data_IF_332555194681
#
_entry.id   IF_332555194681
#
_cell.length_a   1.000
_cell.length_b   1.000
_cell.length_c   1.000
_cell.angle_alpha   90.00
_cell.angle_beta   90.00
_cell.angle_gamma   90.00
#
_symmetry.space_group_name_H-M   'P 1'
#
loop_
_entity.id
_entity.type
_entity.pdbx_description
1 polymer ?
#
# COMPACT_ATOMS: atom_id res chain seq x y z
N UNK A 1 21.13 23.02 8.81
CA UNK A 1 19.69 22.32 9.00
C UNK A 1 18.53 23.44 8.70
N UNK A 2 19.02 24.52 8.01
CA UNK A 2 17.85 25.78 8.12
C UNK A 2 17.83 26.47 6.41
N UNK A 3 17.81 25.25 5.52
CA UNK A 3 17.73 25.68 3.70
C UNK A 3 16.99 24.70 3.44
N UNK A 4 15.57 23.77 3.59
CA UNK A 4 14.99 22.78 3.78
C UNK A 4 13.60 24.00 3.65
N UNK A 5 13.61 24.41 4.40
CA UNK A 5 12.00 25.56 4.69
C UNK A 5 11.65 26.39 3.67
N UNK A 6 11.86 26.75 3.15
CA UNK A 6 12.02 27.62 2.06
C UNK A 6 11.14 27.51 0.40
N UNK A 7 11.01 26.36 0.80
CA UNK A 7 10.38 25.68 -0.68
C UNK A 7 9.39 25.58 -0.72
N UNK A 8 8.49 25.11 0.52
CA UNK A 8 7.09 25.64 0.50
C UNK A 8 6.38 27.10 0.72
N UNK A 9 6.34 27.73 0.28
CA UNK A 9 5.82 29.38 0.28
C UNK A 9 5.22 29.14 1.34
N UNK A 10 4.57 30.19 2.15
CA UNK A 10 3.58 30.11 3.33
C UNK A 10 3.04 28.88 3.57
N UNK A 11 2.78 28.32 4.74
CA UNK A 11 2.52 27.03 4.98
C UNK A 11 0.88 27.24 5.16
N UNK A 12 0.02 27.40 3.93
CA UNK A 12 -1.29 27.32 4.18
C UNK A 12 -2.06 25.92 3.73
N UNK A 13 -2.92 25.75 4.55
CA UNK A 13 -3.92 24.61 4.79
C UNK A 13 -4.61 24.55 3.61
N UNK A 14 -4.84 23.65 3.06
CA UNK A 14 -5.64 23.80 1.38
C UNK A 14 -6.01 22.37 1.67
N UNK A 15 -7.54 22.32 0.97
CA UNK A 15 -7.92 20.87 0.27
C UNK A 15 -8.31 21.20 -1.27
N UNK A 16 -8.24 20.09 -1.84
CA UNK A 16 -8.08 20.72 -3.28
C UNK A 16 -8.81 18.72 -3.94
N UNK A 17 -9.63 18.90 -4.74
CA UNK A 17 -10.50 17.91 -5.58
C UNK A 17 -9.73 17.97 -6.63
N UNK A 18 -9.63 16.47 -6.63
CA UNK A 18 -8.83 15.75 -8.42
C UNK A 18 -10.40 15.51 -9.04
N UNK A 19 -10.63 16.15 -10.10
CA UNK A 19 -11.63 16.13 -11.46
C UNK A 19 -11.55 15.31 -12.11
N UNK A 20 -12.36 14.46 -12.85
CA UNK A 20 -12.14 13.33 -14.08
C UNK A 20 -11.88 14.24 -15.60
N UNK A 21 -11.61 15.20 -15.16
CA UNK A 21 -11.51 16.41 -16.34
C UNK A 21 -9.65 15.84 -16.73
N UNK A 22 -9.78 15.92 -18.35
CA UNK A 22 -8.46 15.21 -19.04
C UNK A 22 -7.50 16.42 -19.21
N UNK A 23 -7.70 17.86 -19.05
CA UNK A 23 -6.90 18.98 -19.01
C UNK A 23 -6.36 19.68 -18.02
N UNK A 24 -6.88 19.67 -16.83
CA UNK A 24 -6.58 20.26 -15.29
C UNK A 24 -7.20 19.80 -14.61
N UNK A 25 -7.31 18.58 -13.89
CA UNK A 25 -8.70 17.82 -13.30
C UNK A 25 -8.11 18.43 -11.18
N UNK A 26 -7.73 19.23 -11.37
CA UNK A 26 -7.30 19.58 -10.02
C UNK A 26 -8.11 21.47 -9.34
N UNK A 27 -9.04 21.18 -8.81
CA UNK A 27 -9.72 22.47 -8.50
C UNK A 27 -9.53 22.58 -6.69
N UNK A 28 -9.19 24.11 -5.99
CA UNK A 28 -9.50 23.91 -5.17
C UNK A 28 -10.65 24.28 -4.22
N UNK A 29 -11.12 23.18 -3.05
CA UNK A 29 -12.09 23.00 -2.28
C UNK A 29 -12.48 23.90 -0.67
N UNK A 30 -11.04 24.04 -0.12
CA UNK A 30 -11.21 24.98 0.84
C UNK A 30 -9.91 25.47 0.94
N UNK A 31 -9.57 26.98 1.56
CA UNK A 31 -8.42 26.87 2.37
C UNK A 31 -8.28 27.33 3.73
N UNK A 32 -7.36 27.49 4.37
CA UNK A 32 -7.29 28.09 5.54
C UNK A 32 -8.02 26.93 6.74
N UNK A 33 -8.00 25.96 6.33
CA UNK A 33 -8.71 24.89 7.27
C UNK A 33 -7.98 23.88 7.40
N UNK A 34 -7.57 23.26 8.52
CA UNK A 34 -7.11 21.80 8.70
C UNK A 34 -8.09 20.91 9.11
N UNK A 35 -8.34 19.16 8.25
CA UNK A 35 -9.21 18.98 7.82
C UNK A 35 -8.47 17.24 8.42
N UNK A 36 -7.59 17.43 8.78
CA UNK A 36 -7.38 15.57 9.31
C UNK A 36 -6.16 16.02 10.18
N UNK A 37 -6.23 15.44 11.81
CA UNK A 37 -5.20 14.96 12.51
C UNK A 37 -4.05 14.05 12.20
N UNK A 38 -3.17 14.43 12.42
CA UNK A 38 -1.95 13.45 11.97
C UNK A 38 -1.95 12.37 12.65
N UNK A 39 -1.95 10.97 12.88
CA UNK A 39 -2.34 10.02 13.24
C UNK A 39 -0.59 9.57 14.44
N UNK A 40 -0.94 9.52 15.37
CA UNK A 40 0.34 9.24 16.48
C UNK A 40 1.05 7.86 15.94
N UNK A 41 0.71 6.96 15.23
CA UNK A 41 1.50 5.84 14.95
C UNK A 41 1.93 6.06 13.79
N UNK A 42 2.31 6.90 12.65
CA UNK A 42 2.83 6.70 11.95
C UNK A 42 4.52 6.62 12.01
N UNK A 43 4.90 6.96 12.88
CA UNK A 43 6.51 6.63 13.33
C UNK A 43 6.84 4.88 13.31
N UNK A 44 5.38 4.39 13.66
CA UNK A 44 5.33 2.83 14.18
C UNK A 44 4.92 1.84 12.84
N UNK A 45 4.77 2.86 11.71
CA UNK A 45 4.66 1.93 10.89
C UNK A 45 5.37 1.20 9.92
N UNK A 46 4.75 -0.06 9.37
CA UNK A 46 5.58 -1.21 8.99
C UNK A 46 5.88 -1.22 7.52
N UNK A 47 7.06 -1.35 6.48
CA UNK A 47 6.80 -1.40 5.32
C UNK A 47 5.72 -2.28 5.18
N UNK A 48 5.42 -2.06 3.65
CA UNK A 48 4.34 -2.70 3.10
C UNK A 48 4.84 -4.27 2.47
N UNK A 49 4.20 -5.14 2.75
CA UNK A 49 4.78 -6.72 2.17
C UNK A 49 2.93 -6.89 2.15
N UNK A 50 2.64 -8.18 0.71
CA UNK A 50 1.22 -7.81 0.37
C UNK A 50 0.24 -9.18 1.15
N UNK A 51 1.56 -9.89 2.09
CA UNK A 51 1.18 -10.68 3.23
C UNK A 51 0.77 -10.74 4.33
N UNK A 52 1.40 -9.39 5.17
CA UNK A 52 1.59 -8.83 6.04
C UNK A 52 -0.18 -8.34 6.17
N UNK A 53 -0.46 -8.35 7.48
CA UNK A 53 -1.72 -8.34 8.43
C UNK A 53 -0.99 -6.64 9.27
N UNK A 54 -2.15 -5.50 9.35
CA UNK A 54 -2.02 -4.90 10.03
C UNK A 54 -2.60 -5.24 11.28
N UNK A 55 -2.25 -4.14 12.53
CA UNK A 55 -2.93 -4.41 13.85
C UNK A 55 -3.75 -3.20 14.25
N UNK A 56 -4.83 -3.05 15.14
CA UNK A 56 -5.42 -1.53 15.11
C UNK A 56 -4.65 -0.73 15.58
N UNK A 57 -5.08 0.16 14.32
CA UNK A 57 -4.35 1.43 14.36
C UNK A 57 -2.80 1.51 13.53
N UNK A 58 -2.58 0.49 13.25
CA UNK A 58 -0.63 0.45 11.92
C UNK A 58 -0.90 0.78 11.21
N UNK A 59 -0.32 1.20 10.25
CA UNK A 59 -0.32 1.68 8.94
C UNK A 59 0.91 0.76 8.11
N UNK A 60 0.97 0.33 6.87
CA UNK A 60 1.81 0.32 5.90
C UNK A 60 2.68 1.27 5.51
N UNK A 61 3.87 1.32 5.18
CA UNK A 61 4.62 2.73 4.06
C UNK A 61 5.19 1.54 2.91
N UNK A 62 5.48 2.93 1.97
CA UNK A 62 6.30 2.96 0.98
C UNK A 62 7.09 3.68 0.88
N UNK A 63 8.33 3.48 1.04
CA UNK A 63 9.93 3.93 0.79
C UNK A 63 9.71 4.44 -0.72
N UNK A 64 10.48 5.82 -0.87
CA UNK A 64 10.95 6.39 -1.72
C UNK A 64 9.71 6.78 -3.03
N UNK A 65 8.53 7.36 -2.41
CA UNK A 65 7.20 7.03 -3.48
C UNK A 65 7.63 8.02 -4.18
N UNK A 66 7.91 9.04 -4.22
CA UNK A 66 8.18 10.24 -5.63
C UNK A 66 9.17 9.74 -6.65
N UNK A 67 9.55 8.57 -6.58
CA UNK A 67 10.53 7.94 -7.49
C UNK A 67 9.68 6.63 -8.43
N UNK A 68 8.23 6.40 -7.66
CA UNK A 68 8.09 5.31 -8.14
C UNK A 68 6.85 6.16 -9.55
N UNK A 69 6.33 4.98 -10.02
CA UNK A 69 5.53 5.72 -11.53
C UNK A 69 4.32 5.64 -11.19
N UNK A 70 3.38 5.15 -10.67
CA UNK A 70 2.64 5.62 -10.00
C UNK A 70 2.78 6.91 -8.85
N UNK A 71 3.48 7.65 -8.88
CA UNK A 71 3.52 9.13 -7.91
C UNK A 71 2.82 10.11 -8.82
N UNK A 72 1.82 10.67 -7.84
CA UNK A 72 1.13 11.81 -8.71
C UNK A 72 2.34 13.12 -8.80
N UNK A 73 2.16 13.55 -10.09
CA UNK A 73 3.04 15.00 -10.40
C UNK A 73 2.96 15.84 -9.09
N UNK A 74 1.84 16.02 -8.67
CA UNK A 74 1.80 17.14 -7.94
C UNK A 74 2.60 16.84 -6.62
N UNK A 75 2.65 16.01 -6.28
CA UNK A 75 3.83 15.17 -5.12
C UNK A 75 5.28 15.19 -5.51
N UNK A 76 5.66 15.60 -6.69
CA UNK A 76 6.87 15.87 -7.12
C UNK A 76 7.43 17.15 -7.27
N UNK A 77 6.47 18.14 -7.06
CA UNK A 77 6.76 19.65 -7.29
C UNK A 77 5.98 20.52 -6.03
N UNK A 78 6.35 21.62 -5.23
CA UNK A 78 5.56 22.31 -4.54
C UNK A 78 4.00 22.45 -5.01
N UNK A 79 3.07 22.33 -3.70
CA UNK A 79 1.95 22.44 -4.20
C UNK A 79 1.71 24.38 -3.72
N UNK A 80 0.96 24.97 -5.03
CA UNK A 80 0.45 26.10 -4.59
C UNK A 80 -0.77 26.05 -4.51
N UNK A 81 -1.33 26.15 -3.50
CA UNK A 81 -3.41 25.87 -3.79
C UNK A 81 -3.71 27.02 -4.22
N UNK A 82 -3.10 28.26 -4.40
CA UNK A 82 -3.73 29.59 -4.99
C UNK A 82 -3.91 29.43 -6.28
N UNK A 83 -2.89 28.35 -7.08
CA UNK A 83 -2.77 28.33 -8.75
C UNK A 83 -4.13 27.57 -9.00
N UNK A 84 -4.68 26.99 -8.30
CA UNK A 84 -6.05 25.88 -8.41
C UNK A 84 -7.27 26.81 -8.69
N UNK A 85 -7.92 27.05 -9.51
CA UNK A 85 -9.42 27.57 -9.49
C UNK A 85 -10.24 26.81 -8.81
N UNK A 86 -11.26 27.57 -8.10
CA UNK A 86 -12.41 27.33 -7.14
C UNK A 86 -13.24 26.17 -7.90
N UNK A 87 -13.45 24.84 -7.20
CA UNK A 87 -14.38 23.89 -7.66
C UNK A 87 -16.04 24.72 -7.84
N UNK A 88 -16.66 24.09 -9.06
CA UNK A 88 -17.82 24.83 -8.91
C UNK A 88 -18.97 23.53 -8.71
N UNK A 89 -19.96 24.02 -8.37
CA UNK A 89 -21.08 23.01 -8.05
C UNK A 89 -21.45 21.91 -9.13
N UNK A 90 -21.26 21.73 -10.73
CA UNK A 90 -21.43 20.67 -11.34
C UNK A 90 -20.22 19.78 -11.42
N UNK A 91 -19.01 20.16 -10.65
CA UNK A 91 -18.05 19.38 -10.66
C UNK A 91 -17.77 18.49 -9.80
N UNK A 92 -18.44 18.92 -8.48
CA UNK A 92 -18.62 18.00 -7.51
C UNK A 92 -18.81 16.76 -7.71
N UNK A 93 -19.52 16.38 -8.78
CA UNK A 93 -20.31 14.87 -9.06
C UNK A 93 -19.30 14.07 -9.87
N UNK A 94 -18.20 14.98 -10.16
CA UNK A 94 -17.24 14.07 -10.93
C UNK A 94 -15.77 14.15 -10.14
N UNK A 95 -15.60 14.31 -8.65
CA UNK A 95 -14.59 14.22 -7.76
C UNK A 95 -14.38 12.61 -7.92
N UNK A 96 -12.86 12.72 -7.91
CA UNK A 96 -12.34 11.66 -8.00
C UNK A 96 -11.84 10.82 -6.09
N UNK A 97 -10.62 11.96 -6.31
CA UNK A 97 -9.89 12.14 -4.50
C UNK A 97 -10.00 13.52 -4.44
N UNK A 98 -9.89 13.69 -2.53
CA UNK A 98 -9.71 14.65 -2.07
C UNK A 98 -8.01 15.09 -1.77
N UNK A 99 -7.18 15.61 -1.76
CA UNK A 99 -5.56 15.87 -2.05
C UNK A 99 -5.89 17.58 -0.66
N UNK A 100 -5.30 16.53 0.70
CA UNK A 100 -5.20 17.85 1.82
C UNK A 100 -3.42 18.22 1.84
N UNK A 101 -3.26 19.60 1.73
CA UNK A 101 -1.78 19.70 1.80
C UNK A 101 -1.92 20.79 3.56
N UNK A 102 -1.65 20.57 4.86
CA UNK A 102 -1.17 20.86 5.82
C UNK A 102 -0.27 21.39 6.33
N UNK A 103 -0.16 22.40 7.36
CA UNK A 103 0.66 23.15 7.53
C UNK A 103 2.07 22.08 8.34
N UNK A 104 1.50 20.79 8.91
CA UNK A 104 2.01 19.53 10.06
C UNK A 104 3.09 19.25 8.36
N UNK A 105 3.19 19.49 7.57
CA UNK A 105 4.24 18.65 6.56
C UNK A 105 3.47 17.58 5.96
N UNK A 106 2.40 17.22 6.19
CA UNK A 106 1.80 15.72 5.49
C UNK A 106 0.63 16.59 4.30
N UNK A 107 0.75 15.46 3.67
CA UNK A 107 -0.28 15.51 2.62
C UNK A 107 -1.14 14.17 2.85
N UNK A 108 -2.63 14.89 2.57
CA UNK A 108 -3.63 13.77 2.87
C UNK A 108 -4.30 13.27 1.87
N UNK A 109 -4.69 11.86 1.88
CA UNK A 109 -5.64 11.96 0.66
C UNK A 109 -6.72 10.90 1.25
N UNK A 110 -8.05 11.19 0.29
CA UNK A 110 -8.96 10.86 0.76
C UNK A 110 -9.72 10.38 -0.73
N UNK A 111 -10.11 9.51 -1.07
CA UNK A 111 -11.16 8.51 -1.94
C UNK A 111 -12.21 9.03 -2.31
N UNK A 112 -12.98 9.40 -3.35
CA UNK A 112 -14.20 10.01 -2.94
C UNK A 112 -15.33 8.94 -4.02
N UNK A 113 -16.44 8.46 -3.15
CA UNK A 113 -17.20 7.77 -3.73
C UNK A 113 -18.79 8.48 -3.90
N UNK A 114 -19.30 7.59 -4.51
CA UNK A 114 -20.55 7.87 -4.96
C UNK A 114 -21.44 8.51 -3.61
N UNK A 115 -21.26 7.37 -2.73
CA UNK A 115 -22.17 8.02 -1.18
C UNK A 115 -21.43 8.67 -0.65
N UNK A 116 -20.48 9.18 -0.62
CA UNK A 116 -19.77 10.52 -0.05
C UNK A 116 -20.22 12.01 -0.42
N UNK A 117 -20.79 12.17 -1.87
CA UNK A 117 -21.30 12.54 -2.70
C UNK A 117 -23.13 13.00 -2.60
N UNK A 118 -23.02 13.44 -1.14
CA UNK A 118 -24.66 13.75 -1.35
C UNK A 118 -25.15 14.94 -1.72
N UNK A 119 -27.00 14.67 -2.48
CA UNK A 119 -27.80 15.63 -2.79
C UNK A 119 -28.90 15.45 -2.07
N UNK A 120 -29.30 15.90 -1.02
CA UNK A 120 -30.50 16.08 -0.38
C UNK A 120 -31.09 16.70 0.16
N UNK A 121 -32.07 17.03 0.60
CA UNK A 121 -33.14 17.93 1.48
C UNK A 121 -32.71 17.62 2.90
N UNK A 122 -32.40 18.28 3.72
CA UNK A 122 -32.02 18.39 5.33
C UNK A 122 -32.41 19.25 5.44
N UNK A 123 -32.96 19.31 7.15
CA UNK A 123 -32.56 19.81 7.96
C UNK A 123 -31.46 20.14 8.88
N UNK A 124 -31.34 21.18 9.28
CA UNK A 124 -29.47 21.46 9.41
C UNK A 124 -30.08 22.52 10.92
N UNK A 125 -29.67 21.52 12.11
CA UNK A 125 -29.67 22.16 13.31
C UNK A 125 -28.39 23.04 13.94
N UNK A 126 -28.54 24.30 14.17
CA UNK A 126 -27.06 25.44 14.25
C UNK A 126 -27.78 26.20 15.34
N UNK A 127 -27.10 27.49 15.31
CA UNK A 127 -28.20 28.52 16.07
C UNK A 127 -29.08 28.83 15.96
N UNK A 128 -29.80 28.17 14.57
CA UNK A 128 -31.05 28.32 14.05
C UNK A 128 -31.24 27.55 13.51
N UNK A 129 -32.98 26.67 13.42
CA UNK A 129 -33.12 25.27 12.33
C UNK A 129 -33.55 25.92 11.19
N UNK A 130 -33.25 25.31 10.18
CA UNK A 130 -33.04 25.79 8.81
C UNK A 130 -32.98 24.26 8.11
N UNK A 131 -34.38 24.87 6.82
CA UNK A 131 -34.38 23.69 6.03
C UNK A 131 -33.55 24.16 4.45
N UNK A 132 -32.72 23.12 4.07
CA UNK A 132 -31.92 22.98 2.95
C UNK A 132 -32.28 21.94 1.82
N UNK A 133 -33.00 22.83 0.64
CA UNK A 133 -33.37 22.01 -0.99
C UNK A 133 -31.99 22.15 -1.48
N UNK A 134 -31.55 20.73 -1.74
CA UNK A 134 -30.24 20.56 -2.85
C UNK A 134 -29.30 20.74 -2.35
N UNK A 135 -28.93 21.03 -1.19
CA UNK A 135 -27.44 20.49 -0.54
C UNK A 135 -26.71 19.56 -1.59
N UNK A 136 -25.62 20.35 -2.11
CA UNK A 136 -24.56 19.32 -1.74
C UNK A 136 -23.50 18.71 -1.04
N UNK A 137 -23.11 18.59 -0.85
CA UNK A 137 -21.89 17.93 0.29
C UNK A 137 -21.22 16.98 -0.01
N UNK A 138 -19.73 16.96 0.15
CA UNK A 138 -18.64 15.91 0.13
C UNK A 138 -18.60 15.57 1.77
N UNK A 139 -18.63 14.39 1.85
CA UNK A 139 -18.57 13.56 3.12
C UNK A 139 -16.91 13.12 3.56
N UNK A 140 -16.25 13.98 4.05
CA UNK A 140 -14.68 13.82 4.56
C UNK A 140 -14.89 12.44 5.89
N UNK A 141 -14.30 11.72 5.36
CA UNK A 141 -13.81 10.78 6.80
C UNK A 141 -13.36 11.36 7.73
N UNK A 142 -13.31 10.68 9.28
CA UNK A 142 -12.40 10.99 10.10
C UNK A 142 -10.66 10.76 10.32
N UNK A 143 -10.65 9.76 9.39
CA UNK A 143 -9.35 9.10 8.73
C UNK A 143 -9.12 9.33 7.32
N UNK A 144 -7.94 9.72 6.81
CA UNK A 144 -7.30 9.30 5.44
C UNK A 144 -7.36 8.32 5.06
N UNK A 145 -7.15 8.06 3.36
CA UNK A 145 -7.17 7.24 3.12
C UNK A 145 -5.75 6.51 2.72
N UNK A 146 -4.98 7.86 2.61
CA UNK A 146 -3.43 7.90 2.91
C UNK A 146 -2.71 8.42 3.00
N UNK A 147 -1.42 8.82 3.69
CA UNK A 147 -0.99 10.01 4.26
C UNK A 147 0.23 9.70 3.52
N UNK A 148 1.03 11.10 2.72
CA UNK A 148 2.56 11.30 2.38
C UNK A 148 3.22 12.41 3.21
N UNK A 149 4.39 11.30 3.70
CA UNK A 149 5.27 12.28 4.16
C UNK A 149 6.19 12.69 3.24
N UNK A 150 6.98 14.09 3.61
CA UNK A 150 8.02 14.51 2.65
C UNK A 150 9.15 14.49 2.95
N UNK A 151 9.25 14.66 4.11
CA UNK A 151 10.14 14.59 5.18
C UNK A 151 11.33 13.74 4.95
N UNK A 152 10.47 12.00 4.85
CA UNK A 152 11.64 10.57 4.66
C UNK A 152 10.47 10.13 3.21
N UNK A 153 10.11 10.92 2.00
CA UNK A 153 9.98 10.62 0.84
C UNK A 153 8.75 8.87 1.07
N UNK A 154 7.87 9.11 1.99
CA UNK A 154 7.25 7.88 2.70
C UNK A 154 5.61 7.97 2.18
N UNK A 155 5.12 7.27 1.35
CA UNK A 155 3.41 7.49 1.35
C UNK A 155 2.81 6.02 2.49
N UNK A 156 2.16 6.63 3.31
CA UNK A 156 1.18 5.74 4.52
C UNK A 156 0.17 5.10 4.20
N UNK A 157 -0.66 3.91 4.20
CA UNK A 157 -1.97 3.63 3.77
C UNK A 157 -2.37 2.35 4.95
N UNK A 158 -3.44 1.95 5.03
CA UNK A 158 -3.84 0.93 5.82
C UNK A 158 -4.33 -0.04 4.73
N UNK A 159 -5.39 0.68 3.95
CA UNK A 159 -5.59 -0.69 2.58
C UNK A 159 -5.18 -0.49 1.38
N UNK A 160 -4.80 -1.06 0.71
CA UNK A 160 -4.25 -0.68 -0.73
C UNK A 160 -5.61 -0.93 -1.48
N UNK A 161 -6.77 -1.41 -1.50
CA UNK A 161 -7.88 -0.97 -2.44
C UNK A 161 -8.29 -0.03 -2.25
N UNK A 162 -8.66 1.06 -1.31
CA UNK A 162 -8.83 2.50 -0.78
C UNK A 162 -7.63 3.42 -1.69
N UNK A 163 -6.57 2.93 -1.81
CA UNK A 163 -5.49 3.69 -2.45
C UNK A 163 -5.19 3.81 -4.17
N UNK A 164 -5.45 2.35 -4.85
CA UNK A 164 -5.60 1.86 -6.14
C UNK A 164 -6.25 3.19 -6.80
N UNK A 165 -7.41 3.33 -6.43
CA UNK A 165 -8.26 4.88 -7.34
C UNK A 165 -7.58 5.98 -6.96
N UNK A 166 -6.95 6.18 -6.24
CA UNK A 166 -5.91 7.39 -6.53
C UNK A 166 -4.39 7.28 -6.83
N UNK A 167 -3.89 6.19 -7.02
CA UNK A 167 -2.47 5.97 -7.54
C UNK A 167 -2.50 4.85 -8.18
N UNK A 168 -2.86 5.39 -9.64
CA UNK A 168 -3.14 4.54 -10.67
C UNK A 168 -1.62 4.02 -11.15
N UNK A 169 -1.71 2.28 -11.17
CA UNK A 169 -0.59 1.42 -11.42
C UNK A 169 -0.08 1.13 -10.08
N UNK A 170 -0.22 1.44 -8.64
CA UNK A 170 0.54 1.23 -7.07
C UNK A 170 -0.12 -0.39 -6.99
N UNK A 171 -1.32 -1.05 -7.98
CA UNK A 171 -1.66 -2.46 -7.84
C UNK A 171 0.03 -3.07 -8.35
N UNK A 172 0.81 -2.99 -9.19
CA UNK A 172 1.63 -3.26 -9.35
C UNK A 172 2.98 -3.71 -8.21
N UNK A 173 2.86 -2.94 -7.24
CA UNK A 173 3.30 -3.77 -5.95
C UNK A 173 2.54 -4.85 -5.49
N UNK A 174 1.18 -5.43 -6.25
CA UNK A 174 0.75 -6.75 -5.54
C UNK A 174 0.54 -7.80 -6.68
N UNK A 175 1.32 -7.03 -8.03
CA UNK A 175 1.64 -7.94 -8.67
C UNK A 175 1.64 -9.50 -8.75
N UNK A 176 0.45 -10.17 -9.43
CA UNK A 176 0.60 -11.77 -9.13
C UNK A 176 1.56 -11.89 -10.16
N UNK A 177 2.44 -12.72 -9.73
CA UNK A 177 3.20 -13.36 -10.58
C UNK A 177 2.81 -14.01 -12.28
N UNK A 178 3.32 -13.16 -12.94
CA UNK A 178 2.58 -13.91 -14.59
C UNK A 178 2.45 -15.79 -14.69
N UNK A 179 1.63 -16.13 -15.34
CA UNK A 179 1.74 -17.27 -16.04
C UNK A 179 3.17 -17.67 -16.43
N UNK A 180 4.38 -17.44 -17.16
CA UNK A 180 5.68 -17.14 -17.28
C UNK A 180 6.33 -17.17 -16.05
N UNK A 181 6.48 -16.39 -15.59
CA UNK A 181 7.29 -16.14 -14.13
C UNK A 181 6.29 -17.49 -12.78
N UNK A 182 5.53 -17.88 -13.11
CA UNK A 182 5.19 -18.99 -12.03
C UNK A 182 5.46 -20.23 -12.70
N UNK A 183 5.94 -20.34 -14.10
CA UNK A 183 6.46 -21.06 -14.97
C UNK A 183 8.13 -21.31 -14.33
N UNK A 184 8.66 -20.12 -14.85
CA UNK A 184 10.42 -20.22 -14.51
C UNK A 184 10.78 -20.24 -12.81
N UNK A 185 9.56 -19.95 -11.58
CA UNK A 185 9.54 -19.87 -10.23
C UNK A 185 9.32 -21.25 -10.10
N UNK A 186 8.50 -22.61 -10.93
CA UNK A 186 8.53 -24.25 -10.62
C UNK A 186 9.77 -24.86 -11.54
N UNK A 187 10.34 -24.16 -12.57
CA UNK A 187 11.07 -24.61 -13.39
C UNK A 187 12.63 -24.57 -12.47
N UNK A 188 12.67 -24.08 -11.00
CA UNK A 188 14.10 -23.33 -10.62
C UNK A 188 14.47 -24.77 -10.00
N UNK A 189 15.89 -25.04 -10.29
CA UNK A 189 16.82 -26.41 -10.43
C UNK A 189 16.87 -27.10 -8.23
N UNK A 190 16.39 -25.92 -7.62
CA UNK A 190 15.87 -26.84 -6.95
C UNK A 190 13.66 -27.36 -6.24
N UNK A 191 13.58 -27.41 -7.26
CA UNK A 191 12.34 -27.64 -7.14
C UNK A 191 11.43 -28.94 -8.19
N UNK A 192 10.86 -29.69 -7.81
CA UNK A 192 10.65 -30.64 -8.54
C UNK A 192 9.09 -30.89 -8.65
N UNK A 193 8.83 -30.37 -9.44
CA UNK A 193 7.27 -30.48 -9.60
C UNK A 193 6.45 -31.53 -9.69
N UNK A 194 5.24 -32.35 -9.16
CA UNK A 194 4.84 -33.36 -9.17
C UNK A 194 3.68 -33.31 -11.04
N UNK A 195 3.55 -34.97 -11.24
CA UNK A 195 3.19 -34.72 -12.31
C UNK A 195 1.78 -34.20 -12.41
N UNK A 196 1.03 -34.09 -11.77
CA UNK A 196 -0.20 -33.37 -11.41
C UNK A 196 -0.44 -31.96 -11.39
N UNK A 197 0.22 -31.57 -11.02
CA UNK A 197 0.61 -30.16 -10.59
C UNK A 197 1.53 -29.33 -11.75
N UNK A 198 0.53 -28.08 -11.93
CA UNK A 198 1.30 -27.21 -13.00
C UNK A 198 1.16 -25.64 -12.57
N UNK A 199 1.64 -24.54 -13.73
CA UNK A 199 1.67 -23.20 -13.08
C UNK A 199 -0.22 -22.72 -13.19
N UNK A 200 -0.45 -23.71 -13.99
CA UNK A 200 -2.49 -23.49 -13.72
C UNK A 200 -3.24 -23.86 -12.19
N UNK A 201 -2.45 -24.88 -11.92
CA UNK A 201 -2.57 -25.16 -10.34
C UNK A 201 -2.14 -24.08 -9.51
N UNK A 202 -1.81 -23.25 -9.31
CA UNK A 202 -0.74 -22.11 -8.74
C UNK A 202 -2.17 -20.87 -8.59
N UNK A 203 -2.44 -21.27 -7.08
CA UNK A 203 -3.84 -19.84 -6.53
C UNK A 203 -3.58 -18.55 -6.59
N UNK A 204 -4.05 -17.59 -6.99
CA UNK A 204 -3.92 -16.05 -6.59
C UNK A 204 -2.68 -15.58 -5.23
N UNK A 205 -2.91 -16.44 -3.93
CA UNK A 205 -2.31 -15.94 -3.00
C UNK A 205 -0.67 -16.87 -3.09
N UNK A 206 -0.41 -17.69 -3.85
CA UNK A 206 0.92 -18.02 -4.33
C UNK A 206 1.91 -17.64 -5.42
N UNK A 207 0.81 -17.44 -6.29
CA UNK A 207 1.31 -16.27 -7.32
C UNK A 207 1.87 -14.73 -7.05
N UNK A 208 1.02 -14.33 -5.88
CA UNK A 208 1.70 -13.05 -5.11
C UNK A 208 2.92 -13.51 -4.57
N UNK A 209 3.00 -14.42 -3.88
CA UNK A 209 4.47 -14.84 -3.36
C UNK A 209 5.27 -15.58 -4.33
N UNK A 210 5.35 -16.08 -4.67
CA UNK A 210 5.85 -15.83 -6.69
C UNK A 210 6.39 -14.88 -6.56
N UNK A 211 6.15 -13.61 -7.14
CA UNK A 211 7.03 -12.84 -7.32
C UNK A 211 7.43 -11.92 -6.36
N UNK A 212 7.21 -12.07 -4.87
CA UNK A 212 8.35 -11.41 -3.50
C UNK A 212 9.64 -12.33 -3.41
N UNK A 213 8.93 -13.67 -3.87
CA UNK A 213 10.30 -15.02 -3.65
C UNK A 213 11.40 -14.96 -4.76
N UNK A 214 10.79 -14.52 -5.82
CA UNK A 214 11.87 -13.92 -6.94
C UNK A 214 12.48 -13.06 -6.85
N UNK A 215 11.87 -11.72 -5.92
CA UNK A 215 12.67 -10.48 -5.89
C UNK A 215 13.47 -10.93 -4.79
N UNK A 216 13.23 -11.83 -3.85
CA UNK A 216 14.07 -12.06 -2.62
C UNK A 216 15.37 -12.67 -3.20
N UNK A 217 15.17 -13.76 -3.86
CA UNK A 217 15.73 -15.00 -4.44
C UNK A 217 17.25 -14.29 -5.26
N UNK A 218 16.41 -12.89 -5.83
CA UNK A 218 17.52 -12.06 -6.95
C UNK A 218 18.42 -10.99 -6.23
N UNK A 219 18.00 -11.20 -4.84
CA UNK A 219 18.60 -10.09 -3.77
C UNK A 219 19.61 -10.92 -2.89
N UNK A 220 19.69 -11.95 -2.93
CA UNK A 220 20.36 -13.09 -2.45
C UNK A 220 21.66 -13.23 -2.67
N UNK A 221 22.99 -13.61 -2.15
CA UNK A 221 24.18 -14.14 -2.40
C UNK A 221 24.24 -15.50 -2.56
N UNK A 222 25.24 -16.38 -3.62
CA UNK A 222 24.94 -17.64 -2.96
C UNK A 222 24.73 -18.41 -1.69
N UNK A 223 25.73 -18.14 -0.97
CA UNK A 223 26.04 -18.41 0.58
C UNK A 223 24.21 -18.28 1.29
N UNK A 224 23.88 -16.70 0.88
CA UNK A 224 22.33 -16.66 1.07
C UNK A 224 21.36 -17.05 1.04
N UNK A 225 21.27 -17.72 -0.45
CA UNK A 225 20.56 -18.89 -0.83
C UNK A 225 20.77 -19.82 -0.60
N UNK A 226 22.08 -20.51 -0.02
CA UNK A 226 22.04 -21.63 0.52
C UNK A 226 21.75 -21.94 2.16
N UNK A 227 21.62 -20.56 2.85
CA UNK A 227 21.05 -20.96 3.84
C UNK A 227 19.67 -20.71 4.02
N UNK A 228 19.08 -19.65 3.33
CA UNK A 228 17.74 -19.92 3.25
C UNK A 228 17.44 -21.56 2.97
N UNK A 229 17.56 -21.82 1.45
CA UNK A 229 17.10 -23.68 1.34
C UNK A 229 17.23 -24.64 2.47
N UNK A 230 18.50 -24.47 3.35
CA UNK A 230 18.48 -24.99 4.03
C UNK A 230 17.80 -24.98 5.36
N UNK A 231 17.63 -24.10 5.42
CA UNK A 231 16.26 -23.34 6.26
C UNK A 231 14.83 -23.94 6.01
N UNK A 232 14.66 -23.65 5.16
CA UNK A 232 13.51 -25.09 4.55
C UNK A 232 13.62 -26.03 4.34
N UNK A 233 14.35 -26.74 4.15
CA UNK A 233 14.60 -28.37 4.48
C UNK A 233 14.71 -28.45 6.52
N UNK A 234 15.15 -27.60 7.03
CA UNK A 234 15.12 -28.44 8.61
C UNK A 234 13.45 -27.58 9.26
N UNK A 235 12.82 -26.72 8.75
CA UNK A 235 11.67 -26.34 9.20
C UNK A 235 10.41 -27.06 8.87
N UNK A 236 10.65 -27.65 7.24
CA UNK A 236 9.23 -28.58 6.89
C UNK A 236 10.19 -30.06 5.45
N UNK A 237 10.87 -30.63 6.23
CA UNK A 237 11.33 -31.99 5.72
C UNK A 237 10.37 -32.48 4.85
N UNK A 238 9.09 -32.57 5.04
CA UNK A 238 7.98 -33.36 4.32
C UNK A 238 7.74 -33.09 2.90
N UNK A 239 8.89 -32.00 2.37
CA UNK A 239 8.53 -31.58 0.78
C UNK A 239 9.95 -32.32 0.07
N UNK A 240 11.12 -32.62 0.82
CA UNK A 240 12.27 -33.09 0.09
C UNK A 240 11.92 -34.26 -0.17
N UNK A 241 12.87 -34.46 -1.48
CA UNK A 241 12.88 -35.46 -1.86
C UNK A 241 14.67 -36.11 -1.80
N UNK A 242 14.76 -37.28 -2.42
CA UNK A 242 16.10 -38.09 -2.21
C UNK A 242 17.48 -37.12 -2.20
N UNK A 243 17.06 -36.33 -3.98
CA UNK A 243 18.26 -35.47 -4.14
C UNK A 243 18.45 -33.74 -3.62
N UNK A 244 17.90 -34.26 -1.87
CA UNK A 244 17.52 -32.50 -2.02
C UNK A 244 16.65 -31.30 -2.54
N UNK A 245 16.18 -32.04 -3.65
CA UNK A 245 15.54 -30.80 -3.97
C UNK A 245 13.88 -30.79 -3.34
N UNK A 246 12.95 -29.82 -3.56
CA UNK A 246 11.72 -29.61 -3.08
C UNK A 246 11.08 -30.24 -3.76
N UNK A 247 9.95 -31.25 -3.41
CA UNK A 247 8.81 -31.63 -4.23
C UNK A 247 7.53 -30.64 -4.26
N UNK A 248 6.58 -30.64 -5.41
CA UNK A 248 6.22 -29.50 -5.08
C UNK A 248 4.67 -30.69 -5.64
N UNK A 249 4.12 -30.92 -5.25
CA UNK A 249 2.19 -31.64 -4.97
C UNK A 249 1.40 -30.92 -5.53
N UNK A 250 1.34 -30.02 -4.39
CA UNK A 250 -0.27 -29.23 -4.02
C UNK A 250 0.53 -28.07 -3.89
N UNK A 251 -0.59 -26.87 -4.20
CA UNK A 251 -0.44 -25.84 -3.85
C UNK A 251 -0.55 -25.50 -2.18
N UNK A 252 -0.31 -25.77 -1.62
CA UNK A 252 0.37 -25.96 -0.02
C UNK A 252 1.39 -26.35 0.14
N UNK A 253 2.12 -27.41 -0.39
CA UNK A 253 3.31 -28.01 -0.15
C UNK A 253 4.54 -25.89 -0.78
N UNK A 254 3.72 -25.79 -1.79
CA UNK A 254 3.93 -24.24 -2.91
C UNK A 254 4.33 -23.28 -1.65
N UNK A 255 3.47 -23.44 -0.85
CA UNK A 255 2.91 -22.11 0.25
C UNK A 255 4.23 -22.46 1.40
N UNK A 256 4.05 -23.78 1.48
CA UNK A 256 5.35 -23.73 3.14
C UNK A 256 6.66 -23.50 2.08
N UNK A 257 7.24 -23.93 0.83
CA UNK A 257 7.77 -23.57 0.22
C UNK A 257 8.30 -21.82 0.14
N UNK A 258 7.39 -21.30 -0.25
CA UNK A 258 7.47 -19.58 -0.55
C UNK A 258 7.85 -18.92 0.77
N UNK A 259 6.87 -19.51 2.07
CA UNK A 259 7.55 -18.96 3.42
C UNK A 259 8.71 -18.90 3.61
N UNK A 260 8.73 -20.69 3.71
CA UNK A 260 10.37 -20.51 3.89
C UNK A 260 11.73 -19.17 2.94
N UNK A 261 11.18 -19.67 1.61
CA UNK A 261 11.95 -18.25 0.88
C UNK A 261 12.07 -17.00 1.27
N UNK A 262 10.75 -17.03 1.56
CA UNK A 262 10.56 -15.05 2.27
C UNK A 262 10.87 -15.14 3.69
N UNK A 263 11.58 -15.91 4.42
CA UNK A 263 12.37 -16.19 5.73
C UNK A 263 11.46 -16.03 7.06
N UNK A 264 10.46 -16.73 6.92
CA UNK A 264 8.92 -16.35 7.55
C UNK A 264 8.92 -17.49 8.68
N UNK A 265 9.71 -18.67 8.51
CA UNK A 265 9.86 -19.71 9.44
C UNK A 265 10.71 -18.97 11.20
N UNK A 266 10.47 -19.44 11.91
CA UNK A 266 10.68 -19.37 13.61
C UNK A 266 10.60 -20.33 14.10
N UNK A 267 11.02 -20.47 15.56
CA UNK A 267 10.85 -21.62 16.60
C UNK A 267 10.93 -20.75 17.57
N UNK A 268 10.17 -21.22 18.40
CA UNK A 268 9.79 -20.46 19.89
C UNK A 268 11.06 -20.71 20.76
N UNK A 269 10.70 -18.96 21.38
CA UNK A 269 11.95 -19.23 22.58
C UNK A 269 12.58 -20.80 23.57
N UNK A 270 11.89 -21.13 23.58
CA UNK A 270 11.90 -22.70 24.35
C UNK A 270 12.00 -23.60 23.27
N UNK A 271 12.39 -23.33 22.12
CA UNK A 271 13.05 -23.92 21.48
C UNK A 271 11.53 -25.85 20.90
N UNK A 272 10.32 -25.74 21.64
CA UNK A 272 9.63 -26.93 21.54
C UNK A 272 8.57 -26.50 20.09
N UNK A 273 8.28 -25.33 19.36
CA UNK A 273 7.46 -25.29 18.66
C UNK A 273 8.29 -24.72 17.16
N UNK A 274 7.95 -25.32 15.92
CA UNK A 274 8.22 -24.65 14.87
C UNK A 274 6.49 -24.01 14.50
N UNK A 275 7.08 -22.45 14.19
CA UNK A 275 6.02 -21.71 13.43
C UNK A 275 6.36 -21.31 11.94
N UNK A 276 5.28 -20.48 11.64
CA UNK A 276 5.00 -19.04 10.44
C UNK A 276 4.84 -17.92 11.39
N UNK A 277 5.41 -17.31 10.93
CA UNK A 277 5.15 -15.59 11.15
C UNK A 277 4.16 -15.14 9.99
N UNK A 278 3.03 -14.19 10.51
CA UNK A 278 1.95 -13.66 9.88
C UNK A 278 2.24 -12.57 8.65
N UNK A 279 3.80 -11.98 10.03
CA UNK A 279 4.44 -10.88 9.59
C UNK A 279 5.62 -10.88 9.95
N UNK A 280 6.70 -10.21 8.95
CA UNK A 280 8.15 -10.31 9.36
C UNK A 280 8.58 -8.53 9.20
N UNK A 281 9.00 -8.45 10.81
CA UNK A 281 10.09 -6.99 10.94
C UNK A 281 11.20 -7.23 10.96
N UNK A 282 12.25 -5.99 10.78
CA UNK A 282 13.37 -5.99 11.02
C UNK A 282 13.64 -5.29 12.08
N UNK A 283 14.16 -5.97 13.49
CA UNK A 283 14.60 -5.26 14.51
C UNK A 283 15.81 -4.30 13.89
N UNK A 284 15.15 -3.01 14.79
CA UNK A 284 16.51 -1.64 14.28
C UNK A 284 17.35 -2.23 15.70
N UNK A 285 19.01 -2.12 14.85
CA UNK A 285 20.14 -2.43 16.13
C UNK A 285 20.54 -1.31 15.91
#
# INVERSE_FOLDING_TARGET
MTLLLSIWGELMNYLLARIRDRRNGMRCVLSNQEIYESPNTLDSAVPYAPDDSLEEGEWFYLDNFTQRDYCLDILRSPVNGTAYAAITDDELGIISFLYSVQDDGLVYFQRVTKTQLLRQKRVVFGDSVRFEENSREIVINSAPDAIYRSTDNRLFFQKLSAITAIFHGIDEIFREATDEETNNFLASDFIVVGESYDSSCVKKPNRKRIALAKEALNSYDAEQKTAVLQSIRDYYPSIINDDDSFKIETDDDLTYLLYGVLQRYYTTADGREKRIASSVRSLQQ
#
